data_IF_937967067163
#
_entry.id   IF_937967067163
#
_cell.length_a   1.000
_cell.length_b   1.000
_cell.length_c   1.000
_cell.angle_alpha   90.00
_cell.angle_beta   90.00
_cell.angle_gamma   90.00
#
_symmetry.space_group_name_H-M   'P 1'
#
loop_
_entity.id
_entity.type
_entity.pdbx_description
1 polymer ?
#
# COMPACT_ATOMS: atom_id res chain seq x y z
N UNK A 1 1.47 -4.85 4.40
CA UNK A 1 2.24 -3.83 3.23
C UNK A 1 2.31 -4.63 1.74
N UNK A 2 2.45 -3.62 0.89
CA UNK A 2 3.34 -4.31 -0.12
C UNK A 2 4.47 -3.82 -0.84
N UNK A 3 5.15 -5.26 -1.87
CA UNK A 3 5.61 -4.62 -2.87
C UNK A 3 5.55 -3.73 -4.33
N UNK A 4 6.22 -2.86 -4.83
CA UNK A 4 5.87 -2.14 -5.77
C UNK A 4 6.97 -2.42 -6.65
N UNK A 5 6.30 -3.01 -7.94
CA UNK A 5 6.75 -3.20 -9.38
C UNK A 5 8.14 -2.04 -9.65
N UNK A 6 8.66 -2.53 -10.01
CA UNK A 6 10.41 -0.95 -10.48
C UNK A 6 9.70 -1.23 -11.53
N UNK A 7 10.11 0.06 -12.51
CA UNK A 7 9.43 0.89 -13.70
C UNK A 7 10.71 0.61 -14.29
N UNK A 8 10.66 0.78 -15.79
CA UNK A 8 12.02 0.79 -15.89
C UNK A 8 12.38 2.29 -16.04
N UNK A 9 11.96 3.31 -16.04
CA UNK A 9 12.51 4.34 -15.11
C UNK A 9 13.41 4.83 -13.86
N UNK A 10 12.54 3.62 -13.12
CA UNK A 10 13.20 2.86 -11.76
C UNK A 10 13.93 2.37 -11.86
N UNK A 11 14.32 1.50 -12.63
CA UNK A 11 15.32 0.80 -12.39
C UNK A 11 16.79 1.26 -12.45
N UNK A 12 17.26 0.52 -11.08
CA UNK A 12 18.88 1.02 -11.09
C UNK A 12 19.86 0.54 -12.24
N UNK A 13 20.44 1.35 -13.05
CA UNK A 13 21.17 1.09 -14.59
C UNK A 13 21.98 -0.11 -14.35
N UNK A 14 22.12 -0.70 -13.64
CA UNK A 14 22.97 -1.91 -13.08
C UNK A 14 22.56 -3.21 -12.84
N UNK A 15 20.71 -2.88 -12.11
CA UNK A 15 20.25 -4.45 -12.29
C UNK A 15 20.44 -4.85 -13.57
N UNK A 16 21.44 -5.95 -13.55
CA UNK A 16 21.22 -7.13 -14.29
C UNK A 16 19.90 -7.99 -14.92
N UNK A 17 19.77 -8.96 -15.71
CA UNK A 17 18.58 -9.11 -16.56
C UNK A 17 17.75 -10.40 -15.26
N UNK A 18 18.42 -10.32 -13.98
CA UNK A 18 17.85 -10.95 -12.53
C UNK A 18 17.69 -10.16 -11.44
N UNK A 19 18.16 -9.03 -11.78
CA UNK A 19 17.45 -7.80 -10.54
C UNK A 19 15.90 -8.00 -10.04
N UNK A 20 15.90 -8.02 -8.80
CA UNK A 20 14.47 -8.12 -8.70
C UNK A 20 13.56 -7.18 -8.87
N UNK A 21 12.15 -7.36 -9.63
CA UNK A 21 11.46 -6.66 -10.45
C UNK A 21 10.54 -5.95 -9.21
N UNK A 22 10.71 -6.26 -7.93
CA UNK A 22 9.77 -5.66 -6.99
C UNK A 22 10.74 -4.91 -5.72
N UNK A 23 10.52 -3.73 -5.33
CA UNK A 23 10.88 -2.84 -4.18
C UNK A 23 10.03 -2.50 -3.19
N UNK A 24 10.66 -2.13 -1.61
CA UNK A 24 9.91 -1.32 -0.68
C UNK A 24 10.12 -2.52 0.30
N UNK A 25 9.23 -2.26 0.99
CA UNK A 25 7.84 -2.23 1.27
C UNK A 25 7.49 -1.03 1.65
N UNK A 26 5.79 -0.44 0.64
CA UNK A 26 4.85 0.40 1.33
C UNK A 26 3.55 0.26 1.86
N UNK A 27 3.39 1.79 2.58
CA UNK A 27 1.98 1.90 2.75
C UNK A 27 0.99 2.05 2.02
N UNK A 28 -0.36 1.53 2.06
CA UNK A 28 -1.24 2.22 1.34
C UNK A 28 -1.73 3.16 2.50
N UNK A 29 -1.86 4.54 1.92
CA UNK A 29 -2.08 5.50 2.80
C UNK A 29 -3.78 6.42 2.10
N UNK A 30 -3.99 5.64 1.26
CA UNK A 30 -5.57 6.59 0.61
C UNK A 30 -5.58 5.23 -0.61
N UNK A 31 -7.05 5.44 -0.37
CA UNK A 31 -8.03 4.62 -2.09
C UNK A 31 -8.34 5.69 -2.48
N UNK A 32 -7.45 6.28 -3.83
CA UNK A 32 -7.90 6.93 -4.78
C UNK A 32 -9.32 6.91 -5.61
N UNK A 33 -9.42 5.27 -5.77
CA UNK A 33 -10.61 5.20 -6.77
C UNK A 33 -9.68 3.43 -6.40
N UNK A 34 -10.99 2.70 -7.09
CA UNK A 34 -10.91 1.13 -7.36
C UNK A 34 -9.56 0.94 -7.65
N UNK A 35 -8.70 0.13 -6.91
CA UNK A 35 -7.55 -0.46 -7.53
C UNK A 35 -6.62 0.44 -7.46
N UNK A 36 -6.25 1.80 -7.27
CA UNK A 36 -5.75 2.88 -7.08
C UNK A 36 -5.04 3.70 -5.91
N UNK A 37 -4.21 3.40 -5.65
CA UNK A 37 -3.64 3.64 -4.48
C UNK A 37 -2.58 4.80 -4.31
N UNK A 38 -2.59 5.75 -3.31
CA UNK A 38 -1.71 6.17 -2.78
C UNK A 38 -0.61 5.59 -1.64
N UNK A 39 0.76 5.73 -1.83
CA UNK A 39 1.88 4.71 -1.28
C UNK A 39 2.48 5.61 -0.08
N UNK A 40 3.38 5.90 0.44
CA UNK A 40 4.28 5.46 1.53
C UNK A 40 5.37 4.62 2.11
N UNK A 41 6.39 5.27 1.73
CA UNK A 41 8.01 4.10 1.62
C UNK A 41 7.81 4.02 3.74
N UNK A 42 7.96 2.75 3.72
CA UNK A 42 7.95 2.61 5.74
C UNK A 42 9.05 3.01 6.06
N UNK A 43 10.45 3.14 5.30
CA UNK A 43 11.64 2.83 5.95
C UNK A 43 11.57 4.66 6.39
N UNK A 44 11.21 5.83 5.81
CA UNK A 44 11.40 6.92 5.86
C UNK A 44 10.26 7.89 5.95
N UNK A 45 8.88 7.52 5.58
CA UNK A 45 7.85 7.67 5.72
C UNK A 45 7.45 8.86 4.23
N UNK A 46 7.94 9.10 3.33
CA UNK A 46 8.37 9.82 2.26
C UNK A 46 7.08 8.98 1.50
N UNK A 47 5.60 10.11 1.25
CA UNK A 47 4.96 9.70 0.31
C UNK A 47 5.08 9.65 -1.66
N UNK A 48 4.68 8.67 -1.94
CA UNK A 48 4.91 8.61 -3.01
C UNK A 48 4.46 9.60 -3.91
N UNK A 49 4.81 10.45 -5.21
CA UNK A 49 4.13 11.45 -5.71
C UNK A 49 2.46 11.03 -6.37
N UNK A 50 3.06 9.95 -6.86
CA UNK A 50 1.89 9.72 -7.87
C UNK A 50 1.04 8.55 -7.26
N UNK A 51 0.09 8.10 -7.40
CA UNK A 51 -0.95 6.90 -6.84
C UNK A 51 -0.97 6.01 -7.62
N UNK A 52 -0.90 4.71 -7.75
CA UNK A 52 -0.14 3.42 -7.62
C UNK A 52 -1.45 2.47 -8.02
N UNK A 53 -1.57 1.88 -9.59
CA UNK A 53 -2.35 0.33 -9.57
C UNK A 53 -2.36 -0.40 -8.81
N UNK A 54 -3.14 -0.96 -8.80
CA UNK A 54 -2.84 -2.47 -7.70
C UNK A 54 -2.60 -3.68 -8.82
N UNK A 55 -2.40 -3.70 -10.16
CA UNK A 55 -1.96 -4.79 -11.11
C UNK A 55 0.02 -4.62 -10.92
N UNK A 56 0.69 -3.32 -10.34
CA UNK A 56 1.82 -3.05 -10.33
C UNK A 56 2.08 -2.87 -8.64
N UNK A 57 1.32 -3.80 -7.88
CA UNK A 57 1.17 -3.70 -6.46
C UNK A 57 1.42 -5.05 -5.75
N UNK A 58 2.30 -5.53 -5.14
CA UNK A 58 2.25 -7.49 -4.64
C UNK A 58 2.02 -7.06 -2.96
N UNK A 59 1.33 -7.91 -2.67
CA UNK A 59 1.19 -8.49 -0.78
C UNK A 59 2.60 -8.72 -0.48
N UNK A 60 2.91 -7.75 0.28
CA UNK A 60 4.23 -8.59 0.85
C UNK A 60 3.55 -8.99 2.26
N UNK A 61 4.04 -10.35 2.48
CA UNK A 61 4.35 -11.32 3.96
C UNK A 61 5.34 -10.69 4.89
N UNK A 62 6.35 -10.00 4.52
CA UNK A 62 7.05 -9.67 5.98
C UNK A 62 6.41 -9.06 6.36
N UNK A 63 6.40 -9.61 7.62
CA UNK A 63 6.32 -8.71 9.37
C UNK A 63 7.16 -8.83 9.69
N UNK A 64 8.32 -9.23 9.50
CA UNK A 64 9.62 -8.99 10.52
C UNK A 64 10.46 -8.40 10.27
N UNK A 65 10.48 -7.39 9.28
CA UNK A 65 10.73 -5.82 9.03
C UNK A 65 10.15 -4.86 10.22
N UNK A 66 8.85 -5.14 10.78
CA UNK A 66 8.16 -4.56 11.83
C UNK A 66 9.17 -4.03 13.06
N UNK A 67 10.38 -4.78 12.78
CA UNK A 67 11.69 -4.34 14.49
C UNK A 67 12.11 -3.28 13.49
N UNK A 68 12.00 -2.53 12.26
CA UNK A 68 12.19 -0.88 12.16
C UNK A 68 11.77 -0.34 12.47
N UNK A 69 11.87 0.47 13.42
CA UNK A 69 11.37 1.55 14.26
C UNK A 69 11.03 2.60 13.44
N UNK A 70 9.10 2.07 13.16
CA UNK A 70 8.26 2.93 12.47
C UNK A 70 8.34 3.87 13.39
N UNK A 71 8.04 5.42 12.54
CA UNK A 71 8.07 6.43 13.41
C UNK A 71 6.19 6.50 13.75
N UNK A 72 6.47 6.96 15.20
CA UNK A 72 4.80 6.81 15.83
C UNK A 72 3.84 7.45 14.55
N UNK A 73 4.25 8.56 13.90
CA UNK A 73 3.46 8.90 12.56
C UNK A 73 3.16 8.01 11.98
N UNK A 74 4.04 7.02 11.28
CA UNK A 74 4.10 5.89 10.58
C UNK A 74 2.76 4.96 11.00
N UNK A 75 3.18 4.62 12.17
CA UNK A 75 1.97 3.72 12.77
C UNK A 75 0.75 4.00 13.00
N UNK A 76 0.44 5.47 13.34
CA UNK A 76 -0.35 5.86 13.15
C UNK A 76 -1.24 6.10 12.35
N UNK A 77 -0.68 6.65 11.33
CA UNK A 77 -1.29 6.07 9.42
C UNK A 77 -1.85 4.54 9.09
N UNK A 78 -0.99 3.63 9.27
CA UNK A 78 -0.93 2.67 9.56
C UNK A 78 -2.69 2.24 9.83
N UNK A 79 -2.83 2.37 11.35
CA UNK A 79 -4.16 2.21 12.11
C UNK A 79 -5.02 2.81 11.67
N UNK A 80 -4.90 4.24 11.04
CA UNK A 80 -5.90 5.12 10.61
C UNK A 80 -6.92 4.15 9.48
N UNK A 81 -5.84 3.74 8.66
CA UNK A 81 -6.36 3.36 7.27
C UNK A 81 -6.58 2.28 7.36
N UNK A 82 -6.18 1.44 8.44
CA UNK A 82 -7.11 -0.02 8.10
C UNK A 82 -8.15 0.04 8.80
N UNK A 83 -8.34 1.30 10.27
CA UNK A 83 -9.55 1.43 10.83
C UNK A 83 -10.81 1.85 10.16
N UNK A 84 -10.07 2.83 9.26
CA UNK A 84 -11.20 3.97 8.26
C UNK A 84 -11.25 2.18 6.73
N UNK A 85 -10.56 2.13 6.56
CA UNK A 85 -11.02 0.85 5.62
C UNK A 85 -12.20 -0.15 6.12
N UNK A 86 -11.68 -0.62 7.76
CA UNK A 86 -12.77 -1.54 7.82
C UNK A 86 -13.62 -0.79 8.03
N UNK A 87 -14.15 0.07 8.45
CA UNK A 87 -15.43 1.45 8.71
C UNK A 87 -16.13 0.59 7.31
N UNK A 88 -15.66 1.29 6.67
CA UNK A 88 -15.97 1.45 4.69
C UNK A 88 -16.83 0.54 4.49
N UNK A 89 -16.10 -0.64 4.81
CA UNK A 89 -16.62 -2.06 4.20
C UNK A 89 -17.52 -2.52 5.20
N UNK A 90 -17.84 -2.32 6.33
CA UNK A 90 -19.20 -2.44 6.97
C UNK A 90 -20.36 -1.62 6.52
N UNK A 91 -20.31 -0.45 6.09
CA UNK A 91 -21.21 0.77 5.54
C UNK A 91 -21.39 0.20 4.52
N UNK A 92 -20.54 -0.73 3.46
CA UNK A 92 -21.10 -1.31 2.04
C UNK A 92 -21.65 -2.49 2.25
N UNK A 93 -21.77 -3.50 3.24
CA UNK A 93 -22.40 -4.75 3.81
C UNK A 93 -23.82 -4.00 3.91
N UNK A 94 -24.04 -2.98 5.36
CA UNK A 94 -25.99 -2.66 5.25
C UNK A 94 -26.02 -2.02 3.98
N UNK A 95 -25.78 -1.23 3.50
CA UNK A 95 -26.53 -1.10 1.99
C UNK A 95 -27.03 -1.64 1.42
N UNK A 96 -26.29 -3.04 1.00
CA UNK A 96 -26.77 -3.83 -0.35
C UNK A 96 -27.71 -5.08 0.67
N UNK A 97 -28.03 -4.80 2.26
CA UNK A 97 -29.21 -5.86 2.50
C UNK A 97 -30.80 -4.79 2.27
N UNK A 98 -30.83 -3.65 1.81
CA UNK A 98 -32.29 -2.74 1.89
C UNK A 98 -32.29 -2.78 0.35
N UNK A 99 -32.85 -4.34 -0.19
CA UNK A 99 -33.97 -4.41 -0.89
C UNK A 99 -35.22 -5.39 -0.23
N UNK A 100 -36.17 -4.34 -0.03
CA UNK A 100 -37.50 -5.27 0.06
C UNK A 100 -38.37 -5.82 -0.77
N UNK A 101 -38.77 -7.00 -0.73
CA UNK A 101 -39.62 -7.01 -1.97
C UNK A 101 -40.83 -7.07 -2.18
#
# INVERSE_FOLDING_TARGET
MVLRKVQDYTKERNAGKLGTNWEGPYLITEVVRDGVYKLTKVRNGIPELRPWNAMNLKRSEDRDHLDIPLSNEVRFRVHLFTFNFLLRKNQSKSAASKHPA
#
